data_IF_008529936689
#
_entry.id   IF_008529936689
#
_cell.length_a   1.000
_cell.length_b   1.000
_cell.length_c   1.000
_cell.angle_alpha   90.00
_cell.angle_beta   90.00
_cell.angle_gamma   90.00
#
_symmetry.space_group_name_H-M   'P 1'
#
loop_
_entity.id
_entity.type
_entity.pdbx_description
1 polymer ?
#
# COMPACT_ATOMS: atom_id res chain seq x y z
N UNK A 1 -20.69 5.07 13.16
CA UNK A 1 -19.90 5.57 12.24
C UNK A 1 -18.42 6.56 12.56
N UNK A 2 -18.11 5.54 13.24
CA UNK A 2 -16.81 7.34 13.88
C UNK A 2 -15.31 6.97 13.01
N UNK A 3 -14.61 6.62 13.53
CA UNK A 3 -13.13 6.38 13.00
C UNK A 3 -12.51 5.68 12.54
N UNK A 4 -13.31 4.55 12.15
CA UNK A 4 -12.82 3.53 11.32
C UNK A 4 -12.76 3.96 10.01
N UNK A 5 -14.51 4.43 9.21
CA UNK A 5 -14.26 5.11 8.13
C UNK A 5 -13.69 6.20 8.09
N UNK A 6 -13.66 7.00 8.98
CA UNK A 6 -12.41 7.99 8.94
C UNK A 6 -11.16 7.85 8.65
N UNK A 7 -10.32 6.91 9.07
CA UNK A 7 -9.09 6.16 8.77
C UNK A 7 -9.39 5.55 7.23
N UNK A 8 -10.18 5.02 6.37
CA UNK A 8 -10.50 4.56 5.05
C UNK A 8 -10.63 6.02 4.05
N UNK A 9 -11.36 6.76 5.04
CA UNK A 9 -11.33 8.26 3.92
C UNK A 9 -10.09 8.93 3.65
N UNK A 10 -9.07 9.14 5.03
CA UNK A 10 -7.89 9.52 4.96
C UNK A 10 -7.02 9.00 4.46
N UNK A 11 -6.89 7.37 4.55
CA UNK A 11 -6.29 6.97 3.50
C UNK A 11 -6.36 7.06 2.02
N UNK A 12 -7.55 7.52 1.53
CA UNK A 12 -7.97 7.38 -0.02
C UNK A 12 -8.18 9.14 -0.14
N UNK A 13 -8.11 9.93 0.43
CA UNK A 13 -7.73 11.30 0.30
C UNK A 13 -5.72 11.84 0.64
N UNK A 14 -5.31 10.32 1.04
CA UNK A 14 -3.85 11.11 1.53
C UNK A 14 -3.11 11.85 2.69
N UNK A 15 -4.21 11.72 3.75
CA UNK A 15 -4.12 12.81 4.68
C UNK A 15 -3.38 12.02 5.83
N UNK A 16 -1.85 11.84 5.64
CA UNK A 16 -1.20 11.01 6.64
C UNK A 16 -1.35 11.96 7.77
N UNK A 17 -1.26 12.99 8.31
CA UNK A 17 -1.67 13.34 9.35
C UNK A 17 -2.78 13.11 10.43
N UNK A 18 -4.07 12.65 9.91
CA UNK A 18 -5.19 12.51 10.04
C UNK A 18 -4.90 10.35 10.32
N UNK A 19 -4.55 9.89 9.46
CA UNK A 19 -3.80 8.89 9.41
C UNK A 19 -3.47 7.97 11.13
N UNK A 20 -2.49 9.28 11.06
CA UNK A 20 -1.75 9.25 12.42
C UNK A 20 -2.65 8.99 13.57
N UNK A 21 -2.90 10.20 13.42
CA UNK A 21 -3.95 11.08 14.98
C UNK A 21 -5.11 9.64 14.84
N UNK A 22 -5.46 8.91 14.01
CA UNK A 22 -6.56 8.06 14.40
C UNK A 22 -6.04 6.63 14.84
N UNK A 23 -4.86 6.73 14.38
CA UNK A 23 -4.13 5.38 14.35
C UNK A 23 -3.32 5.48 16.10
N UNK A 24 -2.79 6.30 16.60
CA UNK A 24 -1.97 7.05 17.77
C UNK A 24 -3.32 6.60 18.99
N UNK A 25 -4.72 6.77 18.20
CA UNK A 25 -5.80 7.06 18.72
C UNK A 25 -6.99 5.12 19.18
N UNK A 26 -6.45 4.62 18.52
CA UNK A 26 -6.71 3.23 18.72
C UNK A 26 -7.35 2.41 17.46
N UNK A 27 -7.00 2.93 16.22
CA UNK A 27 -7.51 2.49 14.90
C UNK A 27 -6.79 1.64 14.80
N UNK A 28 -6.70 0.49 14.44
CA UNK A 28 -5.98 -0.96 14.53
C UNK A 28 -5.36 0.00 12.77
N UNK A 29 -3.84 -0.29 12.44
CA UNK A 29 -3.12 0.40 11.82
C UNK A 29 -3.06 -0.98 10.86
N UNK A 30 -3.79 -1.99 10.84
CA UNK A 30 -3.84 -3.50 9.93
C UNK A 30 -5.58 -3.33 9.30
N UNK A 31 -6.35 -2.20 9.69
CA UNK A 31 -7.82 -2.02 9.42
C UNK A 31 -7.83 -2.35 7.64
N UNK A 32 -9.18 -3.36 8.01
CA UNK A 32 -9.23 -3.83 6.04
C UNK A 32 -10.60 -3.49 6.02
N UNK A 33 -11.60 -3.11 5.20
CA UNK A 33 -12.70 -3.09 4.73
C UNK A 33 -13.57 -4.42 3.96
N UNK A 34 -14.49 -4.37 4.02
CA UNK A 34 -15.40 -5.89 2.98
C UNK A 34 -14.79 -6.37 2.39
N UNK A 35 -13.67 -6.42 1.37
CA UNK A 35 -13.19 -6.72 0.52
C UNK A 35 -11.37 -7.40 1.27
N UNK A 36 -11.13 -7.16 1.94
CA UNK A 36 -9.95 -7.35 3.01
C UNK A 36 -9.18 -5.67 2.16
N UNK A 37 -9.12 -4.70 1.52
CA UNK A 37 -8.26 -3.93 1.09
C UNK A 37 -7.90 -3.03 2.71
N UNK A 38 -6.77 -2.96 3.31
CA UNK A 38 -6.09 -2.18 4.01
C UNK A 38 -5.82 -0.87 3.48
N UNK A 39 -5.47 0.30 4.35
CA UNK A 39 -5.63 1.67 4.87
C UNK A 39 -4.12 1.84 3.76
N UNK A 40 -3.35 0.81 4.46
CA UNK A 40 -1.73 0.95 3.01
C UNK A 40 -2.23 0.78 1.89
N UNK A 41 -3.14 -0.21 1.81
CA UNK A 41 -3.80 -0.20 -0.41
C UNK A 41 -4.27 0.96 -0.90
N UNK A 42 -5.43 1.28 0.03
CA UNK A 42 -5.86 2.27 -0.22
C UNK A 42 -5.20 3.89 -0.76
N UNK A 43 -4.02 3.67 0.41
CA UNK A 43 -2.97 5.09 0.22
C UNK A 43 -2.01 4.65 -1.18
N UNK A 44 -1.93 3.27 -1.46
CA UNK A 44 -0.67 2.52 -2.35
C UNK A 44 -1.44 2.86 -3.90
N UNK A 45 -3.31 2.88 -3.72
CA UNK A 45 -3.48 2.80 -5.09
C UNK A 45 -3.83 4.02 -5.28
N UNK A 46 -4.02 5.00 -4.45
CA UNK A 46 -4.13 6.33 -4.93
C UNK A 46 -2.95 7.08 -5.07
N UNK A 47 -1.62 6.69 -4.85
CA UNK A 47 -0.76 7.43 -5.24
C UNK A 47 -0.21 7.92 -3.56
N UNK A 48 -0.28 8.13 -2.81
CA UNK A 48 -0.26 8.57 -1.63
C UNK A 48 1.08 8.19 -0.90
N UNK A 49 2.34 9.25 -1.27
CA UNK A 49 3.77 8.61 -0.71
C UNK A 49 3.61 9.04 0.58
N UNK A 50 3.40 9.96 1.11
CA UNK A 50 3.52 10.68 2.67
C UNK A 50 2.44 9.50 3.83
N UNK A 51 1.30 9.05 3.02
CA UNK A 51 0.43 8.14 3.73
C UNK A 51 0.99 6.57 3.60
N UNK A 52 1.47 6.08 2.69
CA UNK A 52 2.09 5.16 2.38
C UNK A 52 3.07 5.40 3.65
N UNK A 53 3.97 5.96 3.90
CA UNK A 53 5.38 6.40 4.61
C UNK A 53 4.80 6.21 5.90
N UNK A 54 3.72 6.69 6.41
CA UNK A 54 2.73 6.94 7.70
C UNK A 54 2.85 5.96 8.36
N UNK A 55 1.77 4.79 7.19
CA UNK A 55 1.34 3.46 7.75
C UNK A 55 2.54 2.64 7.86
N UNK A 56 3.40 2.63 7.04
CA UNK A 56 4.66 1.84 7.33
C UNK A 56 5.09 1.98 8.80
N UNK A 57 5.75 3.24 8.99
CA UNK A 57 6.32 3.72 10.15
C UNK A 57 5.29 3.15 11.09
N UNK A 58 4.07 2.92 11.14
CA UNK A 58 3.42 2.58 12.62
C UNK A 58 2.94 0.82 12.43
N UNK A 59 3.50 0.50 11.35
CA UNK A 59 3.81 -1.11 11.19
C UNK A 59 2.87 -2.02 10.46
N UNK A 60 2.39 -0.95 9.51
CA UNK A 60 1.54 -1.70 8.49
C UNK A 60 2.28 -2.92 7.62
N UNK A 61 1.21 -3.86 7.71
CA UNK A 61 1.86 -5.01 6.82
C UNK A 61 1.73 -5.03 5.35
N UNK A 62 2.49 -4.74 4.85
CA UNK A 62 2.90 -3.95 3.63
C UNK A 62 2.76 -5.43 2.42
N UNK A 63 2.54 -6.60 3.51
CA UNK A 63 2.62 -8.12 2.26
C UNK A 63 1.36 -8.57 2.51
N UNK A 64 0.06 -8.19 3.23
CA UNK A 64 -1.06 -8.63 3.38
C UNK A 64 -2.05 -8.17 1.91
N UNK A 65 -2.60 -9.58 1.66
CA UNK A 65 -3.48 -9.59 0.51
C UNK A 65 -4.90 -9.09 1.05
N UNK A 66 -5.87 -8.91 -0.05
CA UNK A 66 -6.91 -8.62 0.35
C UNK A 66 -7.56 -9.92 -0.45
N UNK A 67 -8.78 -9.44 -0.50
CA UNK A 67 -10.26 -11.41 -0.81
C UNK A 67 -9.41 -11.31 -2.63
N UNK A 68 -9.03 -10.34 -3.12
CA UNK A 68 -9.03 -10.67 -4.04
C UNK A 68 -7.46 -11.11 -4.39
N UNK A 69 -6.67 -11.13 -3.71
CA UNK A 69 -5.19 -11.63 -3.67
C UNK A 69 -3.98 -10.43 -4.21
N UNK A 70 -4.68 -9.31 -4.23
CA UNK A 70 -3.53 -8.17 -4.54
C UNK A 70 -3.12 -7.45 -3.51
N UNK A 71 -2.09 -7.25 -3.32
CA UNK A 71 -0.88 -6.53 -2.24
C UNK A 71 -0.72 -4.61 -2.71
N UNK A 72 -0.39 -4.14 -1.67
CA UNK A 72 -0.18 -2.73 -2.06
C UNK A 72 0.48 -2.27 -2.70
N UNK A 73 2.10 -2.96 -2.94
CA UNK A 73 2.82 -2.91 -3.98
C UNK A 73 2.02 -3.35 -5.28
N UNK A 74 1.63 -4.15 -5.49
CA UNK A 74 0.64 -4.99 -6.86
C UNK A 74 -0.03 -3.66 -7.51
N UNK A 75 -0.67 -2.84 -6.26
CA UNK A 75 -1.79 -1.49 -6.43
C UNK A 75 -0.91 -0.56 -7.15
N UNK A 76 0.39 -0.61 -6.01
CA UNK A 76 1.35 1.06 -6.71
C UNK A 76 1.42 0.98 -7.99
N UNK A 77 2.16 -0.15 -8.32
CA UNK A 77 2.74 -0.53 -10.12
C UNK A 77 1.87 -0.77 -11.03
N UNK A 78 0.68 -0.82 -10.65
CA UNK A 78 -0.36 0.01 -11.25
C UNK A 78 -0.72 0.94 -11.79
N UNK A 79 -0.72 1.44 -10.76
CA UNK A 79 -0.88 2.94 -10.89
C UNK A 79 0.43 4.13 -11.37
N UNK A 80 0.74 3.39 -11.25
CA UNK A 80 2.40 3.86 -12.02
C UNK A 80 3.24 4.82 -10.85
N UNK A 81 2.76 4.56 -9.57
CA UNK A 81 3.55 5.67 -8.45
C UNK A 81 4.58 5.26 -7.91
N UNK A 82 5.60 5.67 -8.61
CA UNK A 82 7.05 4.97 -8.00
C UNK A 82 7.79 4.91 -6.86
N UNK A 83 7.27 6.46 -6.53
CA UNK A 83 7.36 7.40 -5.12
C UNK A 83 6.91 5.99 -4.22
N UNK A 84 5.82 5.77 -4.41
CA UNK A 84 4.82 4.64 -3.39
C UNK A 84 5.75 3.20 -3.90
N UNK A 85 6.07 2.83 -4.88
CA UNK A 85 6.83 1.38 -5.03
C UNK A 85 8.24 1.43 -4.41
N UNK A 86 8.59 2.80 -4.42
CA UNK A 86 9.71 2.90 -3.51
C UNK A 86 9.80 2.78 -2.31
N UNK A 87 9.01 3.27 -1.27
CA UNK A 87 8.11 3.34 0.01
C UNK A 87 7.66 1.99 0.49
N UNK A 88 7.28 1.41 -0.23
CA UNK A 88 6.87 0.18 0.06
C UNK A 88 7.75 -1.00 -0.01
N UNK A 89 8.59 -0.75 -0.99
CA UNK A 89 9.99 -1.91 -1.27
C UNK A 89 11.05 -1.37 0.37
N UNK A 90 11.54 -0.36 0.55
CA UNK A 90 11.70 0.17 1.70
C UNK A 90 11.25 0.13 2.95
N UNK A 91 9.85 -0.66 2.94
CA UNK A 91 9.38 -1.13 4.01
C UNK A 91 8.46 -2.79 4.34
N UNK A 92 10.02 -3.00 3.10
CA UNK A 92 9.62 -4.52 3.12
C UNK A 92 8.69 -5.44 2.46
N UNK A 93 8.41 -4.33 1.53
CA UNK A 93 7.01 -5.40 0.92
C UNK A 93 7.84 -6.42 -0.17
N UNK A 94 7.33 -7.56 -0.21
CA UNK A 94 7.79 -8.55 -1.29
C UNK A 94 7.01 -8.46 -2.71
N UNK A 95 8.04 -8.16 -3.46
CA UNK A 95 7.31 -8.00 -5.36
C UNK A 95 6.47 -9.21 -5.69
N UNK A 96 7.06 -10.27 -5.47
CA UNK A 96 6.68 -11.99 -5.64
C UNK A 96 4.95 -12.18 -4.56
N UNK A 97 4.74 -11.17 -3.90
CA UNK A 97 3.68 -11.19 -2.95
C UNK A 97 2.52 -11.16 -3.91
N UNK A 98 1.37 -11.94 -3.56
CA UNK A 98 -0.06 -11.57 -4.26
C UNK A 98 0.02 -12.34 -5.61
N UNK A 99 -1.49 -11.88 -6.14
CA UNK A 99 -2.03 -12.28 -7.46
C UNK A 99 -2.66 -11.64 -7.71
N UNK A 100 -2.32 -11.24 -9.35
CA UNK A 100 -0.98 -10.72 -9.91
C UNK A 100 0.03 -10.11 -8.73
N UNK A 101 1.40 -10.88 -8.79
CA UNK A 101 2.19 -10.17 -8.32
C UNK A 101 2.67 -8.27 -8.77
N UNK A 102 3.14 -7.62 -8.09
CA UNK A 102 4.00 -6.65 -8.51
C UNK A 102 4.88 -6.99 -9.53
N UNK A 103 5.50 -7.94 -9.53
CA UNK A 103 6.47 -8.38 -10.76
C UNK A 103 5.71 -8.83 -11.81
N UNK A 104 4.84 -9.50 -11.47
CA UNK A 104 3.42 -9.70 -12.43
C UNK A 104 2.81 -8.62 -13.67
N UNK A 105 2.37 -7.77 -12.87
CA UNK A 105 2.14 -6.62 -13.04
C UNK A 105 3.08 -5.60 -13.95
N UNK A 106 4.25 -5.58 -13.29
CA UNK A 106 5.14 -4.74 -13.72
C UNK A 106 5.18 -5.16 -15.14
N UNK A 107 5.42 -6.65 -15.59
CA UNK A 107 5.69 -7.09 -17.29
C UNK A 107 4.47 -7.05 -17.91
N UNK A 108 3.01 -7.17 -17.29
CA UNK A 108 2.11 -7.35 -18.20
C UNK A 108 1.80 -6.06 -19.00
N UNK A 109 2.40 -4.64 -17.83
CA UNK A 109 2.24 -3.14 -18.15
C UNK A 109 3.52 -2.65 -18.99
N UNK A 110 4.89 -3.65 -19.00
CA UNK A 110 5.63 -3.16 -20.15
C UNK A 110 6.44 -2.13 -18.45
N UNK A 111 6.30 -2.15 -17.30
CA UNK A 111 7.53 -1.10 -16.12
C UNK A 111 8.49 -1.99 -16.40
N UNK A 112 9.55 -1.95 -17.42
CA UNK A 112 10.72 -2.30 -16.81
C UNK A 112 12.02 -1.86 -15.96
N UNK A 113 11.71 -0.28 -16.04
CA UNK A 113 12.46 0.11 -14.29
C UNK A 113 12.19 -0.20 -13.36
N UNK A 114 11.02 -0.91 -13.00
CA UNK A 114 10.52 -1.35 -11.64
C UNK A 114 10.91 -3.01 -11.62
N UNK A 115 11.11 -3.89 -13.06
CA UNK A 115 11.40 -4.67 -12.79
C UNK A 115 13.15 -5.02 -12.15
N UNK A 116 14.10 -4.03 -13.26
CA UNK A 116 15.00 -3.97 -12.24
C UNK A 116 15.37 -3.30 -10.95
N UNK A 117 14.24 -2.66 -10.55
CA UNK A 117 13.93 -2.27 -9.21
C UNK A 117 13.68 -3.25 -8.47
N UNK A 118 13.15 -3.96 -8.48
CA UNK A 118 12.39 -5.40 -7.71
C UNK A 118 13.75 -6.25 -7.78
N UNK A 119 14.69 -6.20 -8.62
CA UNK A 119 16.28 -7.00 -8.21
C UNK A 119 17.02 -6.81 -7.72
N UNK A 120 17.24 -5.34 -7.72
CA UNK A 120 17.82 -4.59 -6.68
C UNK A 120 17.27 -4.76 -4.92
N UNK A 121 15.82 -4.41 -4.94
CA UNK A 121 15.31 -3.81 -3.50
C UNK A 121 14.14 -5.29 -2.98
N UNK A 122 13.90 -6.15 -3.86
CA UNK A 122 12.86 -7.52 -3.35
C UNK A 122 13.84 -8.78 -3.02
#
# INVERSE_FOLDING_TARGET
MGDQEAAFAAAREGDAGRLAELIDGGVPVNLSNEVGDTLIMLAAYHGHVEAVSTLVNRGADTNKANDRGQTPLAGAVFKASDGVVEALLDGGADPFAGTPSAVDTARMFGRLELLALFERKG
#
